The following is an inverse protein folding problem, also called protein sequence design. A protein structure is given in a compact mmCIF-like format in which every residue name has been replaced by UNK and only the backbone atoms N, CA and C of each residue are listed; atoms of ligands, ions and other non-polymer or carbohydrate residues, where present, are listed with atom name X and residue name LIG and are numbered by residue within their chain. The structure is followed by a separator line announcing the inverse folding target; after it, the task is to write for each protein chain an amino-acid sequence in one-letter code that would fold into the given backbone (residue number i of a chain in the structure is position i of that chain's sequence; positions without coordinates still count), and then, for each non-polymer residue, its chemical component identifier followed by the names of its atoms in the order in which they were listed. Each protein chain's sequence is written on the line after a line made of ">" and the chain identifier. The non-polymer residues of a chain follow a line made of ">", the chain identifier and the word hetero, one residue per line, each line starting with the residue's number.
data_IF_453431675937
#
_entry.id   IF_453431675937
#
_cell.length_a   1.000
_cell.length_b   1.000
_cell.length_c   1.000
_cell.angle_alpha   90.00
_cell.angle_beta   90.00
_cell.angle_gamma   90.00
#
_symmetry.space_group_name_H-M   'P 1'
#
loop_
_entity.id
_entity.type
_entity.pdbx_description
1 polymer ?
#
# COMPACT_ATOMS: atom_id res chain seq x y z
N UNK A 1 20.57 11.80 -23.35
CA UNK A 1 19.25 10.71 -22.82
C UNK A 1 18.34 11.25 -23.72
N UNK A 2 18.01 10.32 -24.44
CA UNK A 2 16.53 11.05 -25.35
C UNK A 2 15.15 11.12 -24.28
N UNK A 3 14.47 11.96 -24.51
CA UNK A 3 13.59 12.07 -23.54
C UNK A 3 12.76 10.94 -23.21
N UNK A 4 12.50 10.01 -23.99
CA UNK A 4 11.27 8.96 -24.24
C UNK A 4 12.09 7.83 -23.25
N UNK A 5 13.90 7.64 -23.08
CA UNK A 5 14.68 7.08 -21.68
C UNK A 5 14.16 7.20 -20.65
N UNK A 6 14.29 8.54 -20.50
CA UNK A 6 14.26 9.33 -19.26
C UNK A 6 12.56 9.19 -18.76
N UNK A 7 12.07 8.92 -19.34
CA UNK A 7 10.39 8.89 -19.11
C UNK A 7 10.07 7.26 -18.97
N UNK A 8 10.45 6.16 -19.76
CA UNK A 8 10.50 4.91 -18.96
C UNK A 8 11.28 4.66 -17.74
N UNK A 9 12.51 5.43 -17.33
CA UNK A 9 13.13 5.21 -16.71
C UNK A 9 11.97 5.84 -15.21
N UNK A 10 11.46 7.20 -15.26
CA UNK A 10 11.07 7.65 -14.48
C UNK A 10 9.76 6.35 -14.04
N UNK A 11 8.74 6.13 -15.09
CA UNK A 11 7.88 5.23 -14.76
C UNK A 11 8.33 4.31 -13.91
N UNK A 12 9.60 3.69 -14.40
CA UNK A 12 10.04 2.16 -13.43
C UNK A 12 10.38 2.66 -12.12
N UNK A 13 10.79 3.44 -11.72
CA UNK A 13 10.98 4.02 -10.16
C UNK A 13 9.70 4.14 -9.53
N UNK A 14 8.93 5.05 -10.35
CA UNK A 14 7.33 4.95 -9.87
C UNK A 14 6.41 3.99 -9.31
N UNK A 15 6.68 2.99 -10.32
CA UNK A 15 6.11 1.43 -9.92
C UNK A 15 6.67 0.96 -8.52
N UNK A 16 8.52 1.06 -8.19
CA UNK A 16 9.43 0.24 -7.62
C UNK A 16 8.58 0.81 -6.58
N UNK A 17 8.06 2.00 -6.11
CA UNK A 17 7.90 2.72 -4.39
C UNK A 17 6.51 1.82 -4.45
N UNK A 18 5.88 0.98 -5.07
CA UNK A 18 4.90 0.17 -4.49
C UNK A 18 5.19 -1.05 -3.65
N UNK A 19 5.98 -1.83 -3.95
CA UNK A 19 6.88 -2.56 -2.70
C UNK A 19 7.23 -1.94 -1.66
N UNK A 20 6.59 -0.68 -1.09
CA UNK A 20 6.48 -0.28 0.61
C UNK A 20 5.19 -0.25 0.86
N UNK A 21 4.63 -0.18 -0.39
CA UNK A 21 2.87 -0.78 0.02
C UNK A 21 2.59 -1.99 0.67
N UNK A 22 3.06 -3.23 -0.09
CA UNK A 22 2.97 -4.71 0.49
C UNK A 22 3.58 -4.98 1.48
N UNK A 23 4.58 -4.30 2.21
CA UNK A 23 5.49 -4.34 3.23
C UNK A 23 4.09 -4.33 4.32
N UNK A 24 4.30 -2.43 3.99
CA UNK A 24 3.21 -1.73 4.83
C UNK A 24 1.76 -2.42 5.45
N UNK A 25 0.97 -2.99 4.42
CA UNK A 25 -0.17 -4.34 4.40
C UNK A 25 -0.20 -4.68 5.11
N UNK A 26 0.82 -5.67 4.57
CA UNK A 26 1.11 -6.58 5.73
C UNK A 26 1.68 -6.84 7.03
N UNK A 27 2.15 -5.52 7.21
CA UNK A 27 2.35 -5.11 8.78
C UNK A 27 0.86 -4.75 9.21
N UNK A 28 0.26 -3.82 8.62
CA UNK A 28 -1.09 -3.29 9.73
C UNK A 28 -1.70 -4.49 9.11
N UNK A 29 -1.96 -5.83 9.17
CA UNK A 29 -2.89 -6.73 9.07
C UNK A 29 -2.41 -7.73 9.95
N UNK A 30 -0.77 -7.92 10.15
CA UNK A 30 -0.08 -8.69 11.29
C UNK A 30 -0.12 -8.24 12.45
N UNK A 31 -0.16 -6.39 12.21
CA UNK A 31 -0.37 -6.22 13.71
C UNK A 31 -2.06 -6.32 14.62
N UNK A 32 -2.76 -6.38 13.43
CA UNK A 32 -4.29 -6.57 13.98
C UNK A 32 -4.76 -7.89 14.05
N UNK A 33 -4.16 -9.44 13.85
CA UNK A 33 -4.44 -10.47 14.23
C UNK A 33 -3.23 -10.82 15.29
N UNK A 34 -1.97 -9.90 15.58
CA UNK A 34 -1.84 -10.30 16.68
C UNK A 34 -2.51 -9.38 18.35
N UNK A 35 -2.97 -8.16 17.80
CA UNK A 35 -3.99 -7.82 18.56
C UNK A 35 -5.15 -8.87 18.68
N UNK A 36 -6.20 -9.37 18.06
CA UNK A 36 -6.87 -9.84 18.15
C UNK A 36 -6.42 -11.31 18.71
N UNK A 37 -5.46 -12.01 18.42
CA UNK A 37 -4.98 -13.10 19.36
C UNK A 37 -4.52 -12.80 20.65
N UNK A 38 -4.48 -11.72 21.29
CA UNK A 38 -4.45 -11.05 22.51
C UNK A 38 -5.67 -10.92 23.36
N UNK A 39 -6.77 -10.34 22.23
CA UNK A 39 -7.56 -10.31 22.60
C UNK A 39 -9.49 -10.42 22.33
N UNK A 40 -9.49 -11.80 21.67
CA UNK A 40 -10.65 -12.37 20.38
C UNK A 40 -12.08 -11.56 20.78
N UNK A 41 -12.16 -10.10 21.55
CA UNK A 41 -13.17 -9.93 21.71
C UNK A 41 -13.36 -8.71 20.83
N UNK A 42 -12.07 -8.48 20.41
CA UNK A 42 -11.67 -7.16 19.30
C UNK A 42 -12.42 -7.46 18.06
N UNK A 43 -12.32 -8.79 17.45
CA UNK A 43 -12.52 -9.67 16.11
C UNK A 43 -13.49 -8.45 15.31
N UNK A 44 -14.81 -8.50 16.16
CA UNK A 44 -16.07 -8.06 15.36
C UNK A 44 -15.80 -6.19 15.08
N UNK A 45 -14.84 -5.47 16.10
CA UNK A 45 -15.01 -4.08 16.01
C UNK A 45 -13.21 -3.99 15.16
N UNK A 46 -12.82 -4.64 14.49
CA UNK A 46 -11.25 -4.48 13.91
C UNK A 46 -11.56 -4.37 12.16
N UNK A 47 -12.12 -5.63 12.24
CA UNK A 47 -12.62 -5.81 10.72
C UNK A 47 -12.74 -4.80 10.06
N UNK A 48 -13.43 -3.40 10.05
CA UNK A 48 -13.59 -2.67 9.49
C UNK A 48 -12.47 -1.73 9.38
N UNK A 49 -11.61 -1.86 11.06
CA UNK A 49 -11.00 -0.57 10.88
C UNK A 49 -9.54 -1.08 10.24
N UNK A 50 -9.15 -2.24 10.01
CA UNK A 50 -8.34 -2.71 9.34
C UNK A 50 -8.62 -2.27 7.81
N UNK A 51 -9.84 -2.74 7.53
CA UNK A 51 -9.96 -2.52 5.64
C UNK A 51 -9.98 -0.73 5.42
N UNK A 52 -10.19 0.10 6.09
CA UNK A 52 -10.06 1.45 6.39
C UNK A 52 -8.72 1.82 6.34
N UNK A 53 -7.93 1.38 7.67
CA UNK A 53 -6.43 1.28 6.92
C UNK A 53 -5.95 0.69 6.36
N UNK A 54 -6.36 -0.61 5.87
CA UNK A 54 -5.39 -0.95 4.39
C UNK A 54 -6.05 -0.23 2.81
N UNK A 55 -7.15 0.00 3.02
CA UNK A 55 -7.08 1.31 2.03
C UNK A 55 -6.64 2.40 2.21
N UNK A 56 -6.43 3.08 3.16
CA UNK A 56 -5.32 4.41 2.86
C UNK A 56 -4.10 4.22 2.60
N UNK A 57 -2.93 2.98 3.44
CA UNK A 57 -2.17 2.46 2.99
C UNK A 57 -2.59 2.53 1.37
N UNK A 58 -3.42 1.68 0.52
CA UNK A 58 -3.00 1.18 -0.88
C UNK A 58 -3.61 2.88 -1.40
N UNK A 59 -4.04 3.77 -1.26
CA UNK A 59 -3.87 4.79 -1.56
C UNK A 59 -2.49 5.66 -2.60
N UNK A 60 -1.96 5.37 -1.42
CA UNK A 60 -0.27 5.57 -2.03
C UNK A 60 -0.01 4.97 -3.10
N UNK A 61 -0.49 3.94 -3.58
CA UNK A 61 -0.24 2.64 -4.48
C UNK A 61 -1.00 3.16 -5.57
N UNK A 62 -1.93 3.65 -5.30
CA UNK A 62 -3.27 3.96 -6.68
C UNK A 62 -2.37 5.70 -7.08
N UNK A 63 -1.60 6.22 -6.43
CA UNK A 63 -1.50 7.54 -6.79
C UNK A 63 -0.25 7.59 -7.55
N UNK A 64 0.67 6.14 -7.30
CA UNK A 64 1.97 5.82 -8.02
C UNK A 64 1.82 5.16 -9.12
N UNK A 65 0.23 4.75 -9.67
CA UNK A 65 0.03 4.22 -10.48
C UNK A 65 -0.82 5.19 -11.40
N UNK A 66 -1.37 6.19 -10.66
CA UNK A 66 -1.93 7.14 -11.75
C UNK A 66 -0.61 8.07 -12.35
N UNK A 67 0.22 8.04 -11.09
CA UNK A 67 1.40 8.78 -11.80
C UNK A 67 2.35 8.37 -13.06
N UNK A 68 2.05 6.70 -13.05
CA UNK A 68 3.10 6.06 -14.33
C UNK A 68 1.93 5.92 -15.34
N UNK A 69 1.06 6.42 -15.48
CA UNK A 69 -0.19 6.43 -16.88
C UNK A 69 -0.11 7.87 -17.36
N UNK A 70 0.37 8.94 -16.59
CA UNK A 70 0.54 10.52 -16.69
C UNK A 70 1.93 11.26 -16.97
N UNK A 71 3.22 10.23 -16.63
CA UNK A 71 4.14 10.58 -17.17
C UNK A 71 4.39 10.03 -18.53
#
# INVERSE_FOLDING_TARGET
>A
MEPETAQYLAKSLTVLGMAANAIAEGWVVSSAFKAIGRNPKLEETMFSKVIISVALVESTAIYSLVAFFLL
#
